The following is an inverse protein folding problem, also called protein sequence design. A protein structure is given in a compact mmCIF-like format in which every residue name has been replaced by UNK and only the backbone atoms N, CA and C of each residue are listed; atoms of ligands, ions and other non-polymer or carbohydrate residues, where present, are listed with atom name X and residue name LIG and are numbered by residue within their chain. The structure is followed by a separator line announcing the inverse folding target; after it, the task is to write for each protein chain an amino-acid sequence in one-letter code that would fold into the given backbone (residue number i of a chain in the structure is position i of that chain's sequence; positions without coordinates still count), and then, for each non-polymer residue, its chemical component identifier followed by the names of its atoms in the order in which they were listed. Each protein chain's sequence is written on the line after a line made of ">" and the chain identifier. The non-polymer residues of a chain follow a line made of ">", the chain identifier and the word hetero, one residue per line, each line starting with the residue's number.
data_IF_329107672422
#
_entry.id   IF_329107672422
#
_cell.length_a   1.000
_cell.length_b   1.000
_cell.length_c   1.000
_cell.angle_alpha   90.00
_cell.angle_beta   90.00
_cell.angle_gamma   90.00
#
_symmetry.space_group_name_H-M   'P 1'
#
loop_
_entity.id
_entity.type
_entity.pdbx_description
1 polymer ?
#
# COMPACT_ATOMS: atom_id res chain seq x y z
N UNK A 1 -9.70 -0.58 -31.91
CA UNK A 1 -9.09 -0.79 -30.99
C UNK A 1 -9.17 -0.61 -29.25
N UNK A 2 -10.12 0.87 -29.22
CA UNK A 2 -9.91 1.11 -27.65
C UNK A 2 -10.73 0.30 -27.32
N UNK A 3 -12.14 -0.46 -28.02
CA UNK A 3 -12.94 -1.48 -27.20
C UNK A 3 -12.97 -1.92 -26.54
N UNK A 4 -12.21 -3.16 -27.38
CA UNK A 4 -11.35 -4.60 -26.94
C UNK A 4 -10.76 -4.55 -25.95
N UNK A 5 -9.34 -3.42 -25.73
CA UNK A 5 -9.15 -3.01 -24.49
C UNK A 5 -9.93 -3.20 -23.67
N UNK A 6 -11.10 -2.06 -23.45
CA UNK A 6 -11.53 -1.62 -22.39
C UNK A 6 -12.45 -3.07 -21.97
N UNK A 7 -13.33 -3.52 -23.33
CA UNK A 7 -13.71 -4.86 -22.46
C UNK A 7 -13.06 -6.04 -21.50
N UNK A 8 -11.46 -6.07 -22.09
CA UNK A 8 -10.64 -6.92 -21.25
C UNK A 8 -10.24 -6.65 -20.49
N UNK A 9 -10.41 -5.05 -19.82
CA UNK A 9 -10.15 -4.65 -18.27
C UNK A 9 -11.26 -4.55 -17.77
N UNK A 10 -12.77 -4.48 -18.37
CA UNK A 10 -13.35 -4.98 -17.37
C UNK A 10 -13.91 -6.12 -16.79
N UNK A 11 -14.15 -6.78 -17.93
CA UNK A 11 -13.72 -8.59 -17.93
C UNK A 11 -12.73 -8.57 -16.69
N UNK A 12 -11.59 -8.63 -16.79
CA UNK A 12 -10.56 -9.07 -15.42
C UNK A 12 -10.68 -7.96 -14.06
N UNK A 13 -11.25 -6.73 -14.33
CA UNK A 13 -11.85 -6.17 -12.92
C UNK A 13 -13.07 -7.47 -12.13
N UNK A 14 -14.36 -7.50 -13.20
CA UNK A 14 -15.16 -8.45 -12.83
C UNK A 14 -14.27 -9.77 -12.34
N UNK A 15 -13.80 -10.43 -12.70
CA UNK A 15 -13.22 -11.79 -12.39
C UNK A 15 -12.45 -11.53 -11.06
N UNK A 16 -11.40 -10.51 -10.62
CA UNK A 16 -10.75 -10.32 -9.50
C UNK A 16 -11.77 -9.99 -8.43
N UNK A 17 -12.44 -9.35 -9.11
CA UNK A 17 -13.93 -9.22 -8.21
C UNK A 17 -14.57 -10.55 -7.33
N UNK A 18 -14.92 -10.80 -8.68
CA UNK A 18 -15.51 -12.75 -7.86
C UNK A 18 -14.91 -13.28 -7.36
N UNK A 19 -13.20 -13.51 -7.10
CA UNK A 19 -12.29 -13.73 -6.36
C UNK A 19 -12.61 -13.76 -5.31
N UNK A 20 -12.34 -12.33 -4.79
CA UNK A 20 -12.47 -11.85 -3.48
C UNK A 20 -13.47 -12.14 -2.86
N UNK A 21 -14.90 -12.10 -3.57
CA UNK A 21 -16.35 -12.47 -2.92
C UNK A 21 -16.39 -13.74 -2.44
N UNK A 22 -15.36 -15.19 -3.86
CA UNK A 22 -15.05 -16.53 -3.04
C UNK A 22 -14.30 -16.42 -2.04
N UNK A 23 -13.45 -16.11 -2.21
CA UNK A 23 -12.13 -16.00 -0.95
C UNK A 23 -12.55 -15.70 0.09
N UNK A 24 -13.73 -14.63 0.14
CA UNK A 24 -14.80 -14.56 1.71
C UNK A 24 -15.10 -15.26 1.95
N UNK A 25 -16.09 -16.21 1.10
CA UNK A 25 -17.18 -17.19 1.41
C UNK A 25 -16.43 -18.53 2.43
N UNK A 26 -15.28 -18.50 1.63
CA UNK A 26 -14.45 -19.96 2.27
C UNK A 26 -14.00 -19.10 3.01
N UNK A 27 -13.68 -17.88 4.28
CA UNK A 27 -13.18 -17.26 5.38
C UNK A 27 -11.53 -17.38 5.05
N UNK A 28 -11.22 -17.07 3.88
CA UNK A 28 -9.12 -17.03 3.56
C UNK A 28 -9.46 -16.28 4.17
N UNK A 29 -8.20 -16.58 4.68
CA UNK A 29 -7.24 -15.58 5.01
C UNK A 29 -5.64 -15.38 5.15
N UNK A 30 -4.90 -14.70 5.13
CA UNK A 30 -3.32 -14.47 5.05
C UNK A 30 -2.69 -13.52 5.32
N UNK A 31 -1.96 -13.56 5.58
CA UNK A 31 -1.02 -12.44 6.04
C UNK A 31 0.14 -12.51 5.31
N UNK A 32 0.55 -11.06 4.85
CA UNK A 32 1.59 -11.12 3.70
C UNK A 32 2.75 -10.76 4.59
N UNK A 33 4.24 -11.61 5.12
CA UNK A 33 5.24 -10.94 5.48
C UNK A 33 6.32 -10.39 4.24
N UNK A 34 7.79 -9.88 5.38
CA UNK A 34 8.34 -9.58 4.36
C UNK A 34 9.05 -10.71 3.20
N UNK A 35 9.44 -9.53 1.87
CA UNK A 35 10.24 -10.51 0.57
C UNK A 35 10.89 -11.59 1.25
N UNK A 36 12.52 -11.32 2.14
CA UNK A 36 12.80 -11.89 2.62
C UNK A 36 12.57 -13.34 3.55
N UNK A 37 11.81 -13.46 4.52
CA UNK A 37 10.75 -13.98 4.51
C UNK A 37 10.38 -15.25 3.88
N UNK A 38 9.98 -14.12 3.13
CA UNK A 38 8.62 -14.90 1.73
C UNK A 38 9.31 -15.95 1.18
N UNK A 39 10.65 -15.26 1.00
CA UNK A 39 11.63 -16.07 0.14
C UNK A 39 11.89 -17.43 0.77
N UNK A 40 12.38 -17.12 2.15
CA UNK A 40 12.97 -18.11 2.83
C UNK A 40 12.07 -19.13 3.22
N UNK A 41 10.87 -18.97 3.39
CA UNK A 41 9.68 -20.00 2.97
C UNK A 41 9.52 -20.75 2.17
N UNK A 42 9.10 -20.29 0.88
CA UNK A 42 9.31 -20.30 -0.90
C UNK A 42 10.19 -21.58 -0.83
N UNK A 43 11.45 -21.11 -0.66
CA UNK A 43 12.75 -22.14 -0.73
C UNK A 43 12.92 -23.75 -0.08
N UNK A 44 12.40 -23.81 0.45
CA UNK A 44 12.07 -25.11 1.47
C UNK A 44 11.34 -25.92 0.33
N UNK A 45 11.86 -27.63 0.38
CA UNK A 45 11.67 -28.08 -0.66
C UNK A 45 10.06 -28.53 -0.69
N UNK A 46 9.33 -29.06 0.78
CA UNK A 46 8.11 -29.21 0.92
C UNK A 46 7.20 -28.05 0.01
N UNK A 47 7.52 -26.89 0.37
CA UNK A 47 6.81 -25.27 -0.55
C UNK A 47 6.69 -25.16 -1.91
N UNK A 48 7.42 -26.40 -2.57
CA UNK A 48 7.91 -25.76 -4.23
C UNK A 48 6.55 -25.56 -4.60
N UNK A 49 5.15 -26.44 -4.74
CA UNK A 49 4.18 -26.10 -4.62
C UNK A 49 3.29 -25.70 -3.69
N UNK A 50 2.13 -25.65 -4.41
CA UNK A 50 1.11 -24.86 -3.51
C UNK A 50 0.22 -26.84 -3.10
N UNK A 51 -0.44 -26.25 -2.01
CA UNK A 51 -1.64 -27.55 -1.20
C UNK A 51 -3.02 -26.83 -1.19
N UNK A 52 -2.72 -25.46 -1.16
CA UNK A 52 -4.20 -25.18 -0.75
C UNK A 52 -4.85 -23.36 -1.13
N UNK A 53 -5.20 -22.80 -1.25
CA UNK A 53 -5.29 -21.53 -1.49
C UNK A 53 -4.54 -20.71 -1.13
N UNK A 54 -4.01 -20.35 -0.03
CA UNK A 54 -3.31 -19.70 0.64
C UNK A 54 -1.74 -20.00 0.14
N UNK A 55 -1.37 -21.09 -0.14
CA UNK A 55 -0.60 -21.40 -0.95
C UNK A 55 -0.42 -20.89 -2.50
N UNK A 56 -1.28 -20.61 -3.32
CA UNK A 56 -1.69 -19.96 -4.50
C UNK A 56 -1.50 -18.13 -4.28
N UNK A 57 -2.50 -18.28 -3.44
CA UNK A 57 -2.90 -16.76 -3.52
C UNK A 57 -1.93 -15.83 -2.38
N UNK A 58 -1.85 -16.56 -1.32
CA UNK A 58 -1.05 -15.66 -0.08
C UNK A 58 0.88 -16.33 -0.58
N UNK A 59 1.28 -17.12 -0.56
CA UNK A 59 2.53 -17.41 -0.72
C UNK A 59 2.74 -16.95 -2.17
N UNK A 60 2.13 -17.19 -3.56
CA UNK A 60 2.06 -17.64 -4.53
C UNK A 60 2.86 -18.32 -5.33
N UNK A 61 2.73 -19.77 -5.26
CA UNK A 61 3.32 -21.29 -5.56
C UNK A 61 2.63 -20.99 -6.88
N UNK A 62 3.63 -21.92 -7.58
CA UNK A 62 3.40 -22.95 -8.70
C UNK A 62 2.39 -24.39 -7.87
N UNK A 63 0.71 -24.28 -8.77
CA UNK A 63 -0.10 -25.23 -8.50
C UNK A 63 -0.32 -25.89 -9.41
N UNK A 64 -0.86 -27.13 -9.38
CA UNK A 64 -1.46 -28.17 -10.04
C UNK A 64 -2.80 -27.49 -9.99
N UNK A 65 -3.95 -28.04 -10.60
CA UNK A 65 -5.62 -28.04 -11.07
C UNK A 65 -6.54 -28.66 -10.25
N UNK A 66 -5.67 -30.00 -10.18
CA UNK A 66 -6.01 -30.84 -8.91
C UNK A 66 -6.37 -30.70 -7.52
N UNK A 67 -5.57 -29.98 -6.93
CA UNK A 67 -5.94 -29.72 -5.74
C UNK A 67 -7.40 -28.49 -5.37
N UNK A 68 -7.65 -28.08 -6.74
CA UNK A 68 -8.95 -27.01 -6.59
C UNK A 68 -10.13 -28.40 -6.79
N UNK A 69 -11.46 -27.15 -6.44
CA UNK A 69 -12.76 -27.04 -6.49
C UNK A 69 -13.21 -26.72 -8.24
N UNK A 70 -14.02 -28.01 -8.05
CA UNK A 70 -14.39 -27.49 -10.06
C UNK A 70 -14.87 -25.96 -10.26
N UNK A 71 -15.37 -25.05 -9.09
CA UNK A 71 -15.05 -23.84 -9.45
C UNK A 71 -14.12 -22.76 -9.34
N UNK A 72 -13.09 -23.98 -8.95
CA UNK A 72 -11.77 -22.73 -8.66
C UNK A 72 -11.45 -22.66 -10.55
N UNK A 73 -11.64 -24.48 -11.06
CA UNK A 73 -10.92 -25.26 -11.91
C UNK A 73 -11.20 -24.52 -13.58
N UNK A 74 -12.61 -24.08 -12.61
CA UNK A 74 -13.61 -23.71 -14.55
C UNK A 74 -13.05 -21.69 -14.59
N UNK A 75 -12.73 -21.43 -13.26
CA UNK A 75 -12.45 -20.03 -13.22
C UNK A 75 -11.05 -19.62 -13.69
N UNK A 76 -10.11 -20.75 -13.07
CA UNK A 76 -8.61 -20.76 -13.84
C UNK A 76 -8.35 -20.44 -15.33
N UNK A 77 -9.44 -21.57 -16.26
CA UNK A 77 -9.63 -21.53 -17.47
C UNK A 77 -10.65 -20.91 -18.17
N UNK A 78 -11.61 -19.83 -17.40
CA UNK A 78 -12.10 -18.72 -18.12
C UNK A 78 -11.20 -17.74 -18.00
N UNK A 79 -9.76 -17.16 -16.92
CA UNK A 79 -9.85 -15.88 -16.49
C UNK A 79 -8.59 -15.88 -17.17
N UNK A 80 -7.93 -14.71 -17.05
CA UNK A 80 -6.34 -14.43 -17.66
C UNK A 80 -5.44 -14.52 -15.83
N UNK A 81 -6.27 -14.44 -14.62
CA UNK A 81 -5.56 -14.47 -13.52
C UNK A 81 -4.65 -15.41 -13.23
N UNK A 82 -4.74 -16.65 -13.34
CA UNK A 82 -3.10 -17.25 -13.14
C UNK A 82 -3.02 -17.49 -15.05
N UNK A 83 -1.79 -17.83 -15.13
CA UNK A 83 -1.01 -18.21 -16.14
C UNK A 83 -0.03 -19.64 -16.17
N UNK A 84 0.17 -20.21 -17.14
CA UNK A 84 0.41 -21.66 -17.47
C UNK A 84 1.92 -21.51 -17.45
N UNK A 85 2.83 -22.25 -16.40
CA UNK A 85 3.97 -22.12 -16.89
C UNK A 85 4.68 -23.76 -16.53
N UNK A 86 6.09 -24.10 -16.92
CA UNK A 86 6.48 -25.49 -17.20
C UNK A 86 6.54 -26.57 -16.46
N UNK A 87 5.64 -25.82 -14.92
CA UNK A 87 6.16 -26.51 -13.86
C UNK A 87 4.31 -26.65 -13.18
N UNK A 88 3.31 -25.94 -13.78
CA UNK A 88 1.74 -26.47 -13.56
C UNK A 88 1.40 -24.43 -13.65
N UNK A 89 0.67 -24.14 -13.00
CA UNK A 89 -0.05 -22.77 -13.18
C UNK A 89 0.65 -22.24 -11.63
N UNK A 90 0.48 -20.82 -12.18
CA UNK A 90 0.87 -19.19 -11.03
C UNK A 90 0.01 -18.53 -11.28
N UNK A 91 -0.62 -18.29 -10.23
CA UNK A 91 -1.42 -16.44 -10.13
C UNK A 91 -0.66 -15.41 -10.35
N UNK A 92 -1.20 -14.60 -10.97
CA UNK A 92 -0.63 -13.10 -11.19
C UNK A 92 -1.19 -12.13 -10.55
N UNK A 93 -1.96 -12.48 -9.58
CA UNK A 93 -2.42 -12.04 -8.04
C UNK A 93 -1.58 -12.48 -6.70
N UNK A 94 -2.13 -12.26 -5.68
CA UNK A 94 -1.99 -12.31 -4.27
C UNK A 94 -2.93 -11.62 -4.02
N UNK A 95 -3.62 -12.45 -2.36
CA UNK A 95 -4.73 -11.81 -1.78
C UNK A 95 -4.06 -11.92 -0.23
N UNK A 96 -4.35 -10.93 0.35
CA UNK A 96 -3.91 -10.46 1.66
C UNK A 96 -5.36 -10.27 2.41
N UNK A 97 -5.15 -10.51 3.65
CA UNK A 97 -6.34 -10.24 4.72
C UNK A 97 -5.62 -9.02 5.58
N UNK A 98 -6.91 -7.82 5.73
CA UNK A 98 -6.31 -7.26 6.80
C UNK A 98 -7.65 -6.59 7.20
N UNK A 99 -8.04 -6.53 8.81
CA UNK A 99 -9.27 -5.99 9.18
C UNK A 99 -10.38 -6.81 8.93
N UNK A 100 -10.71 -8.34 8.35
CA UNK A 100 -11.59 -9.37 7.83
C UNK A 100 -12.04 -8.54 6.51
N UNK A 101 -11.34 -7.52 5.81
CA UNK A 101 -10.95 -7.22 4.42
C UNK A 101 -9.86 -8.32 3.31
N UNK A 102 -10.31 -8.25 2.53
CA UNK A 102 -9.32 -8.84 1.13
C UNK A 102 -8.96 -7.60 0.36
N UNK A 103 -7.42 -8.04 -0.03
CA UNK A 103 -6.67 -6.81 -0.42
C UNK A 103 -6.32 -7.93 -1.91
N UNK A 104 -6.59 -7.73 -3.02
CA UNK A 104 -5.74 -8.05 -4.38
C UNK A 104 -4.75 -7.22 -4.60
N UNK A 105 -3.28 -7.71 -4.88
CA UNK A 105 -2.30 -6.79 -5.09
C UNK A 105 -1.48 -7.98 -5.83
N UNK A 106 -0.08 -7.09 -6.69
CA UNK A 106 0.64 -8.26 -7.25
C UNK A 106 0.94 -8.91 -6.86
N UNK A 107 1.38 -10.07 -7.54
CA UNK A 107 2.44 -11.63 -7.35
C UNK A 107 3.82 -11.33 -6.43
N UNK A 108 4.63 -12.38 -6.68
CA UNK A 108 5.57 -12.51 -6.05
C UNK A 108 6.67 -13.53 -7.32
N UNK A 109 7.99 -12.74 -7.29
CA UNK A 109 8.73 -11.55 -6.36
C UNK A 109 8.22 -10.47 -7.07
N UNK A 110 7.63 -9.23 -6.38
CA UNK A 110 7.58 -8.65 -6.73
C UNK A 110 8.64 -7.39 -7.53
N UNK A 111 8.69 -7.60 -8.98
CA UNK A 111 9.42 -6.67 -9.47
C UNK A 111 9.45 -5.99 -10.57
N UNK A 112 8.01 -5.79 -11.12
CA UNK A 112 7.69 -5.35 -11.97
C UNK A 112 7.54 -3.49 -11.34
N UNK A 113 8.15 -2.27 -12.46
CA UNK A 113 8.03 -1.51 -12.57
C UNK A 113 6.45 -0.72 -11.82
N UNK A 114 5.74 -1.21 -12.27
CA UNK A 114 4.47 -0.74 -12.08
C UNK A 114 3.56 -1.91 -10.82
N UNK A 115 4.05 -2.69 -10.41
CA UNK A 115 3.69 -3.44 -9.34
C UNK A 115 2.97 -2.81 -8.05
N UNK A 116 2.36 -2.96 -7.23
CA UNK A 116 1.41 -2.82 -5.92
C UNK A 116 1.81 -3.98 -5.09
N UNK A 117 2.96 -2.94 -4.17
CA UNK A 117 3.31 -3.77 -2.99
C UNK A 117 2.06 -3.80 -2.43
N UNK A 118 2.10 -4.68 -1.60
CA UNK A 118 1.34 -4.89 -0.20
C UNK A 118 2.53 -6.60 0.67
N UNK A 119 2.32 -5.59 2.11
CA UNK A 119 3.82 -6.45 2.99
C UNK A 119 3.02 -6.00 4.43
N UNK A 120 4.56 -5.88 5.49
CA UNK A 120 4.37 -5.60 6.44
C UNK A 120 4.39 -3.74 6.88
N UNK A 121 4.83 -3.27 6.10
CA UNK A 121 4.62 -1.35 6.21
C UNK A 121 3.11 -1.22 5.83
N UNK A 122 2.77 -2.29 5.22
CA UNK A 122 1.05 -1.67 5.13
C UNK A 122 0.44 -1.76 6.06
N UNK A 123 0.60 -3.36 6.94
CA UNK A 123 -0.24 -3.27 8.35
C UNK A 123 -0.07 -2.47 9.49
N UNK A 124 1.63 -1.63 9.26
CA UNK A 124 2.28 -0.95 10.35
C UNK A 124 1.75 0.59 9.79
N UNK A 125 1.15 1.16 8.86
CA UNK A 125 0.37 2.22 8.21
C UNK A 125 -1.14 2.14 8.80
N UNK A 126 -1.81 0.81 8.05
CA UNK A 126 -3.47 0.92 8.72
C UNK A 126 -3.28 0.64 9.94
N UNK A 127 -2.41 0.14 10.80
CA UNK A 127 -2.79 0.01 12.13
C UNK A 127 -2.20 1.50 12.91
N UNK A 128 -1.24 2.35 12.92
CA UNK A 128 -1.45 4.05 13.06
C UNK A 128 -2.66 4.62 12.42
N UNK A 129 -3.14 4.31 11.25
CA UNK A 129 -4.55 4.84 10.78
C UNK A 129 -5.36 4.82 11.65
N UNK A 130 -5.61 3.64 12.25
CA UNK A 130 -6.14 3.11 13.01
C UNK A 130 -6.29 3.53 14.44
N UNK A 131 -5.33 3.45 14.67
CA UNK A 131 -5.09 4.30 16.14
C UNK A 131 -5.74 5.83 16.48
N UNK A 132 -4.87 6.32 14.94
CA UNK A 132 -5.27 7.90 15.01
C UNK A 132 -6.97 8.12 15.10
N UNK A 133 -7.78 7.18 13.99
CA UNK A 133 -8.96 7.49 13.78
C UNK A 133 -10.16 6.72 15.21
N UNK A 134 -9.66 6.13 16.18
CA UNK A 134 -9.71 5.42 17.16
C UNK A 134 -9.85 6.88 18.61
N UNK A 135 -8.92 7.43 18.32
CA UNK A 135 -8.40 8.85 19.06
C UNK A 135 -8.75 9.32 18.96
N UNK A 136 -9.54 10.18 17.72
CA UNK A 136 -9.69 11.39 16.63
C UNK A 136 -11.64 10.99 17.17
N UNK A 137 -12.12 12.79 17.61
CA UNK A 137 -13.35 12.71 18.27
C UNK A 137 -13.42 13.92 16.78
N UNK A 138 -13.20 14.47 15.99
CA UNK A 138 -13.76 15.79 15.45
C UNK A 138 -14.17 14.36 13.93
N UNK A 139 -15.68 14.98 13.86
CA UNK A 139 -15.45 15.02 12.20
C UNK A 139 -14.61 15.20 11.46
N UNK A 140 -14.34 14.22 9.84
CA UNK A 140 -13.11 14.21 8.88
C UNK A 140 -14.48 14.27 7.74
N UNK A 141 -14.81 15.53 7.26
CA UNK A 141 -16.06 15.81 5.99
C UNK A 141 -14.54 15.21 4.41
N UNK A 142 -13.50 15.30 4.50
CA UNK A 142 -12.91 15.48 3.26
C UNK A 142 -11.62 15.02 3.99
N UNK A 143 -11.43 13.61 3.42
CA UNK A 143 -9.58 13.16 3.41
C UNK A 143 -9.15 13.01 1.57
N UNK A 144 -7.63 12.65 1.86
CA UNK A 144 -6.92 11.98 1.08
C UNK A 144 -6.26 10.98 1.35
N UNK A 145 -5.73 9.75 0.84
CA UNK A 145 -4.73 8.85 0.50
C UNK A 145 -3.59 9.25 -0.56
N UNK A 146 -2.32 9.57 -0.33
CA UNK A 146 -1.25 9.55 -1.25
C UNK A 146 -0.44 8.48 -1.81
N UNK A 147 -0.33 7.95 -2.52
CA UNK A 147 0.23 7.17 -2.87
C UNK A 147 -1.08 5.47 -2.43
N UNK A 148 -1.99 5.48 -2.81
CA UNK A 148 -3.06 4.61 -2.16
C UNK A 148 -2.57 3.39 -2.59
N UNK A 149 -1.69 3.37 -3.36
CA UNK A 149 -1.62 1.45 -4.14
C UNK A 149 -2.39 0.81 -4.03
N UNK A 150 -3.31 -0.48 -3.16
CA UNK A 150 -3.63 -1.29 -3.09
C UNK A 150 -5.49 -0.50 -2.57
N UNK A 151 -5.18 1.17 -2.02
CA UNK A 151 -6.19 1.55 -1.54
C UNK A 151 -6.46 1.03 -0.37
N UNK A 152 -5.70 0.69 0.90
CA UNK A 152 -5.78 0.26 2.46
C UNK A 152 -6.25 1.45 2.69
N UNK A 153 -5.46 2.54 3.12
CA UNK A 153 -5.39 4.00 3.87
C UNK A 153 -6.95 4.41 3.39
N UNK A 154 -7.43 4.79 2.25
CA UNK A 154 -8.29 4.96 1.79
C UNK A 154 -9.39 4.12 2.04
N UNK A 155 -9.80 2.89 2.31
CA UNK A 155 -10.57 2.06 2.47
C UNK A 155 -10.73 1.80 4.09
N UNK A 156 -9.91 2.12 4.93
CA UNK A 156 -9.97 2.48 6.22
C UNK A 156 -10.66 3.87 6.79
N UNK A 157 -10.47 4.74 5.81
CA UNK A 157 -10.55 6.24 6.79
C UNK A 157 -12.36 6.49 5.91
N UNK A 158 -13.01 5.18 5.27
CA UNK A 158 -14.06 5.30 4.31
C UNK A 158 -15.13 4.62 5.10
N UNK A 159 -14.62 3.51 5.34
CA UNK A 159 -15.25 2.57 6.37
C UNK A 159 -15.76 3.58 8.22
N UNK A 160 -14.93 3.82 8.16
CA UNK A 160 -14.73 4.48 9.54
C UNK A 160 -15.57 5.81 9.23
N UNK A 161 -15.90 6.67 9.00
CA UNK A 161 -16.63 7.24 8.30
C UNK A 161 -17.39 7.58 6.41
N UNK A 162 -18.44 7.14 7.14
CA UNK A 162 -19.33 6.57 5.53
C UNK A 162 -19.74 8.01 4.58
N UNK A 163 -19.47 9.02 5.93
CA UNK A 163 -20.69 10.57 4.97
C UNK A 163 -19.22 11.27 4.33
N UNK A 164 -18.11 10.77 4.84
CA UNK A 164 -16.60 11.50 4.38
C UNK A 164 -16.76 11.68 2.57
N UNK A 165 -16.04 12.87 2.27
CA UNK A 165 -15.33 12.21 0.74
C UNK A 165 -13.85 12.07 0.81
N UNK A 166 -13.35 10.64 0.50
CA UNK A 166 -12.21 9.91 0.57
C UNK A 166 -11.82 10.39 -0.79
N UNK A 167 -10.62 11.06 -1.13
CA UNK A 167 -9.86 10.83 -2.25
C UNK A 167 -8.64 10.11 -2.51
N UNK A 168 -8.91 8.92 -3.03
CA UNK A 168 -7.32 7.87 -3.54
C UNK A 168 -6.36 8.27 -4.67
N UNK A 169 -5.22 8.79 -4.11
CA UNK A 169 -4.57 9.50 -5.38
C UNK A 169 -3.19 8.29 -5.85
N UNK A 170 -2.91 7.87 -7.06
CA UNK A 170 -1.46 7.39 -7.15
C UNK A 170 -1.42 7.66 -8.33
N UNK A 171 -0.17 7.31 -8.89
CA UNK A 171 0.65 8.00 -10.24
C UNK A 171 0.46 6.79 -10.69
N UNK A 172 0.52 5.36 -10.03
CA UNK A 172 0.58 4.16 -11.04
C UNK A 172 -1.09 3.87 -11.58
N UNK A 173 -1.29 3.30 -12.74
CA UNK A 173 -2.33 3.04 -12.95
C UNK A 173 -2.64 1.85 -12.54
N UNK A 174 -1.98 1.06 -12.57
CA UNK A 174 -2.00 -0.57 -11.95
C UNK A 174 -2.51 -0.31 -10.65
N UNK A 175 -2.07 0.33 -9.80
CA UNK A 175 -2.39 1.01 -8.41
C UNK A 175 -3.73 1.19 -7.98
N UNK A 176 -4.47 2.15 -9.20
CA UNK A 176 -5.84 2.76 -9.07
C UNK A 176 -6.16 1.68 -9.41
N UNK A 177 -6.43 0.50 -10.51
CA UNK A 177 -6.83 -0.32 -11.13
C UNK A 177 -7.59 -1.50 -9.91
N UNK A 178 -6.03 -1.79 -9.35
CA UNK A 178 -6.17 -2.96 -7.92
C UNK A 178 -7.15 -2.09 -6.59
N UNK A 179 -6.76 -0.34 -6.61
CA UNK A 179 -7.75 0.32 -5.04
C UNK A 179 -9.19 -0.25 -5.82
N UNK A 180 -9.48 0.08 -7.49
CA UNK A 180 -10.98 0.23 -7.18
C UNK A 180 -11.49 -1.59 -7.29
N UNK A 181 -10.66 -2.30 -7.66
CA UNK A 181 -11.58 -3.62 -7.44
C UNK A 181 -11.92 -3.67 -5.72
N UNK A 182 -11.00 -3.59 -4.92
CA UNK A 182 -10.49 -3.38 -3.15
C UNK A 182 -11.86 -2.60 -2.54
N UNK A 183 -11.92 -1.71 -3.09
CA UNK A 183 -12.63 -0.40 -2.67
C UNK A 183 -14.25 -1.19 -3.02
N UNK A 184 -14.56 -1.33 -4.32
CA UNK A 184 -15.94 -2.72 -4.69
C UNK A 184 -16.31 -3.72 -3.87
N UNK A 185 -15.16 -4.50 -3.69
CA UNK A 185 -15.28 -5.42 -2.87
C UNK A 185 -15.35 -5.32 -1.31
N UNK A 186 -14.95 -4.34 -0.69
CA UNK A 186 -15.42 -3.67 0.66
C UNK A 186 -16.58 -3.30 0.48
N UNK A 187 -17.23 -2.70 -0.36
CA UNK A 187 -18.88 -2.03 -0.79
C UNK A 187 -18.42 -1.31 -0.30
N UNK A 188 -18.12 0.20 -0.82
CA UNK A 188 -17.55 1.37 -0.09
C UNK A 188 -17.69 1.93 -1.50
N UNK A 189 -18.85 3.50 -1.31
CA UNK A 189 -19.38 4.36 -2.61
C UNK A 189 -18.94 5.82 -2.28
N UNK A 190 -17.98 6.08 -1.36
CA UNK A 190 -17.50 7.08 -0.71
C UNK A 190 -16.21 7.69 -1.26
N UNK A 191 -15.03 6.49 -2.20
CA UNK A 191 -14.01 6.86 -2.48
C UNK A 191 -13.67 7.30 -4.06
N UNK A 192 -12.99 8.16 -4.10
CA UNK A 192 -12.88 8.53 -5.69
C UNK A 192 -11.56 8.28 -5.78
N UNK A 193 -11.13 7.97 -7.16
CA UNK A 193 -9.97 7.74 -7.23
C UNK A 193 -9.84 8.11 -8.60
N UNK A 194 -8.32 9.49 -8.12
CA UNK A 194 -7.72 9.78 -9.03
C UNK A 194 -5.92 9.48 -9.38
N UNK A 195 -5.77 9.76 -11.04
CA UNK A 195 -4.72 9.62 -11.01
C UNK A 195 -4.01 11.06 -10.74
N UNK A 196 -2.74 10.86 -10.08
CA UNK A 196 -2.09 12.45 -9.69
C UNK A 196 -0.65 12.08 -9.05
N UNK A 197 0.07 13.04 -9.41
CA UNK A 197 1.48 13.42 -8.62
C UNK A 197 1.15 14.20 -7.48
N UNK A 198 1.16 13.60 -6.45
CA UNK A 198 0.39 13.85 -5.09
C UNK A 198 -0.56 14.33 -5.48
N UNK A 199 -1.11 15.96 -4.92
CA UNK A 199 -2.40 16.72 -5.54
C UNK A 199 -2.39 17.29 -6.51
N UNK A 200 -1.23 17.55 -7.72
CA UNK A 200 -1.63 18.14 -8.71
C UNK A 200 -3.04 18.44 -9.34
N UNK A 201 -3.07 17.19 -9.36
CA UNK A 201 -4.94 17.12 -10.02
C UNK A 201 -5.88 16.87 -8.99
N UNK A 202 -6.05 17.37 -8.01
CA UNK A 202 -6.85 17.28 -7.25
C UNK A 202 -7.17 18.93 -6.38
N UNK A 203 -8.32 18.87 -6.34
CA UNK A 203 -8.46 20.73 -6.10
C UNK A 203 -9.23 20.80 -4.84
N UNK A 204 -8.77 21.39 -4.32
CA UNK A 204 -9.59 22.04 -3.20
C UNK A 204 -8.69 21.56 -1.37
N UNK A 205 -9.03 21.14 -0.41
CA UNK A 205 -8.17 21.56 0.95
C UNK A 205 -8.84 19.89 1.81
N UNK A 206 -8.23 20.06 2.59
CA UNK A 206 -8.56 18.69 3.39
C UNK A 206 -8.43 18.77 4.87
N UNK A 207 -9.76 17.88 5.67
CA UNK A 207 -9.34 17.65 7.22
C UNK A 207 -8.51 16.46 7.75
N UNK A 208 -8.03 15.85 6.67
CA UNK A 208 -6.95 14.43 6.76
C UNK A 208 -6.33 14.23 5.40
N UNK A 209 -5.02 14.15 5.87
CA UNK A 209 -4.36 13.79 4.54
C UNK A 209 -3.38 12.57 5.17
N UNK A 210 -3.53 11.24 4.66
CA UNK A 210 -2.59 10.41 5.11
C UNK A 210 -1.65 9.82 3.65
N UNK A 211 -0.25 9.16 4.35
CA UNK A 211 0.30 8.60 3.14
C UNK A 211 1.32 7.53 3.83
N UNK A 212 1.75 6.22 2.77
CA UNK A 212 2.73 5.98 3.08
C UNK A 212 3.49 5.58 1.57
N UNK A 213 4.33 6.24 1.68
CA UNK A 213 5.32 6.81 0.33
C UNK A 213 6.49 5.71 0.18
N UNK A 214 7.02 5.61 -0.67
CA UNK A 214 8.06 4.67 -1.11
C UNK A 214 9.33 5.63 -0.53
N UNK A 215 10.11 4.81 0.05
CA UNK A 215 11.21 5.89 1.35
C UNK A 215 12.48 4.66 0.86
N UNK A 216 12.49 4.44 -0.16
CA UNK A 216 14.35 3.92 -0.13
C UNK A 216 14.94 4.07 -1.35
N UNK A 217 16.17 4.00 -1.57
CA UNK A 217 16.80 3.91 -2.85
C UNK A 217 17.08 3.50 -3.06
N UNK A 218 15.76 2.94 -4.78
CA UNK A 218 15.92 1.65 -4.86
C UNK A 218 16.72 1.88 -6.65
N UNK A 219 17.96 1.40 -7.14
CA UNK A 219 18.35 1.51 -8.25
C UNK A 219 17.80 1.37 -9.15
N UNK A 220 16.39 0.55 -9.24
CA UNK A 220 15.58 0.19 -10.32
C UNK A 220 14.66 1.11 -10.86
N UNK A 221 14.83 2.33 -9.49
CA UNK A 221 13.81 3.60 -9.31
C UNK A 221 12.17 2.53 -9.46
N UNK A 222 12.08 1.59 -9.27
CA UNK A 222 10.48 1.43 -9.10
C UNK A 222 9.48 2.20 -8.47
N UNK A 223 8.26 2.28 -8.95
CA UNK A 223 7.76 3.86 -8.73
C UNK A 223 6.86 2.88 -6.88
N UNK A 224 7.01 1.86 -6.65
CA UNK A 224 6.21 1.99 -5.29
C UNK A 224 7.41 1.40 -4.38
N UNK A 225 8.43 2.06 -4.59
CA UNK A 225 10.13 1.75 -3.49
C UNK A 225 10.79 2.68 -3.53
N UNK A 226 11.03 3.72 -4.42
CA UNK A 226 11.83 4.58 -4.97
C UNK A 226 11.43 5.63 -4.23
N UNK A 227 11.77 6.69 -3.29
CA UNK A 227 11.42 7.69 -2.55
C UNK A 227 12.31 9.03 -2.97
N UNK A 228 13.06 8.84 -3.34
CA UNK A 228 13.94 9.60 -4.46
C UNK A 228 14.58 10.53 -2.86
N UNK A 229 15.68 11.60 -3.63
CA UNK A 229 16.33 12.31 -2.76
C UNK A 229 17.48 12.10 -2.08
N UNK A 230 17.65 12.28 -1.10
CA UNK A 230 18.63 12.32 0.05
C UNK A 230 18.10 10.61 0.87
N UNK A 231 18.79 9.87 0.70
CA UNK A 231 18.44 8.60 1.90
C UNK A 231 16.73 8.09 1.50
N UNK A 232 16.20 8.29 0.37
CA UNK A 232 15.16 7.83 0.09
C UNK A 232 13.82 8.87 0.62
N UNK A 233 13.98 9.66 1.56
CA UNK A 233 13.23 10.79 1.96
C UNK A 233 12.70 12.32 1.20
N UNK A 234 12.44 11.96 -0.27
CA UNK A 234 12.60 12.69 -1.05
C UNK A 234 11.45 13.02 -1.00
N UNK A 235 10.38 12.14 -1.63
CA UNK A 235 9.35 12.30 -1.67
C UNK A 235 8.13 12.46 -0.28
N UNK A 236 8.32 11.84 0.81
CA UNK A 236 7.97 12.23 2.35
C UNK A 236 8.12 13.80 2.37
N UNK A 237 9.38 14.64 2.06
CA UNK A 237 9.43 15.87 2.49
C UNK A 237 7.85 16.50 1.31
N UNK A 238 8.18 16.17 0.63
CA UNK A 238 7.03 16.79 -0.73
C UNK A 238 5.51 16.33 -0.09
N UNK A 239 5.52 15.31 0.46
CA UNK A 239 4.27 14.91 1.07
C UNK A 239 3.24 15.92 1.95
N UNK A 240 4.79 16.50 3.25
CA UNK A 240 4.86 17.02 3.99
C UNK A 240 4.43 18.48 3.19
N UNK A 241 5.50 18.82 2.46
CA UNK A 241 4.88 20.26 1.84
C UNK A 241 3.77 20.47 1.51
N UNK A 242 3.10 19.55 0.57
CA UNK A 242 2.06 19.60 -0.05
C UNK A 242 0.35 19.43 1.21
N UNK A 243 1.20 18.76 2.38
CA UNK A 243 0.13 18.69 3.44
C UNK A 243 -0.24 20.20 3.86
N UNK A 244 0.83 20.84 4.14
CA UNK A 244 1.38 22.22 4.62
C UNK A 244 0.21 23.13 4.22
N UNK A 245 0.16 23.09 2.66
CA UNK A 245 -0.53 23.90 1.56
C UNK A 245 -1.55 23.70 1.84
N UNK A 246 -2.44 22.53 1.78
CA UNK A 246 -3.83 21.45 1.60
C UNK A 246 -4.52 21.30 2.53
N UNK A 247 -3.92 21.56 3.46
CA UNK A 247 -5.14 21.15 5.26
C UNK A 247 -5.32 22.73 5.26
N UNK A 248 -7.00 22.06 6.38
CA UNK A 248 -7.66 23.04 6.41
C UNK A 248 -7.09 23.10 7.52
N UNK A 249 -7.33 24.56 8.48
CA UNK A 249 -7.50 24.73 10.21
C UNK A 249 -7.92 23.87 10.46
N UNK A 250 -6.77 23.76 11.84
CA UNK A 250 -6.91 21.88 12.37
C UNK A 250 -7.02 20.50 11.59
N UNK A 251 -6.86 20.91 10.75
CA UNK A 251 -6.60 19.48 9.50
C UNK A 251 -5.22 18.39 9.55
N UNK A 252 -5.28 17.63 9.74
CA UNK A 252 -3.98 16.54 10.24
C UNK A 252 -3.29 15.66 8.89
N UNK A 253 -2.20 15.67 8.96
CA UNK A 253 -1.28 14.95 8.20
C UNK A 253 -0.56 13.47 9.09
N UNK A 254 -1.06 12.05 8.23
CA UNK A 254 -0.57 10.86 9.11
C UNK A 254 0.28 10.79 8.18
N UNK A 255 1.56 10.47 8.50
CA UNK A 255 2.74 10.22 7.49
C UNK A 255 2.92 8.91 7.94
N UNK A 256 2.72 8.14 7.69
CA UNK A 256 4.29 6.52 7.53
C UNK A 256 5.16 6.73 6.82
N UNK A 257 6.23 6.55 7.43
CA UNK A 257 7.45 6.47 6.58
C UNK A 257 8.70 5.68 7.03
N UNK A 258 10.02 5.20 6.45
CA UNK A 258 11.19 5.32 6.67
C UNK A 258 11.71 5.64 6.63
N UNK A 259 12.97 5.91 7.41
CA UNK A 259 13.61 7.06 7.58
C UNK A 259 15.24 6.07 7.99
N UNK A 260 16.82 6.75 7.30
CA UNK A 260 17.81 5.88 7.57
C UNK A 260 18.33 7.21 8.60
N UNK A 261 18.63 6.44 10.03
CA UNK A 261 19.62 6.78 10.92
C UNK A 261 21.20 6.74 10.86
N UNK A 262 21.99 7.67 10.91
CA UNK A 262 23.16 7.73 9.89
C UNK A 262 24.06 8.19 11.60
N UNK A 263 25.00 7.54 12.30
CA UNK A 263 25.85 7.79 13.74
C UNK A 263 24.17 8.61 14.20
N UNK A 264 23.75 7.66 14.43
CA UNK A 264 22.23 8.20 15.80
C UNK A 264 21.59 8.89 15.55
N UNK A 265 21.63 9.46 14.28
CA UNK A 265 21.33 11.47 13.47
C UNK A 265 19.97 10.75 12.77
N UNK A 266 18.68 11.46 12.77
CA UNK A 266 17.22 11.59 12.00
C UNK A 266 17.43 12.94 11.18
N UNK A 267 17.98 12.45 9.82
CA UNK A 267 18.36 13.96 8.69
C UNK A 267 16.67 14.40 8.98
N UNK A 268 15.96 13.09 8.54
CA UNK A 268 14.43 13.73 8.25
C UNK A 268 13.75 14.24 9.33
N UNK A 269 13.51 13.93 10.46
CA UNK A 269 13.16 14.79 11.45
C UNK A 269 13.48 16.20 12.09
N UNK A 270 14.67 16.80 11.29
CA UNK A 270 15.32 17.91 11.54
C UNK A 270 14.49 18.43 10.47
N UNK A 271 14.89 17.79 9.01
CA UNK A 271 14.25 18.39 7.73
C UNK A 271 12.62 19.14 8.24
N UNK A 272 12.11 18.26 8.46
CA UNK A 272 10.52 18.35 8.88
C UNK A 272 10.01 19.37 9.94
N UNK A 273 11.18 19.10 11.43
CA UNK A 273 10.69 19.75 12.58
C UNK A 273 11.07 21.48 12.30
N UNK A 274 11.96 21.50 11.20
CA UNK A 274 11.99 23.03 10.69
C UNK A 274 10.66 23.97 9.72
N UNK A 275 10.30 22.46 8.38
CA UNK A 275 8.99 23.10 7.78
C UNK A 275 7.71 23.15 8.77
N UNK A 276 7.66 22.44 9.67
CA UNK A 276 6.15 22.35 10.50
C UNK A 276 6.35 23.56 11.36
N UNK A 277 7.29 23.55 11.96
CA UNK A 277 7.93 24.81 13.00
C UNK A 277 7.69 26.39 12.14
N UNK A 278 8.15 26.36 11.13
CA UNK A 278 7.41 27.71 9.97
C UNK A 278 6.54 27.83 9.64
N UNK A 279 5.62 27.12 9.36
CA UNK A 279 4.49 26.46 9.23
C UNK A 279 3.26 26.68 10.41
N UNK A 280 3.64 26.70 11.47
CA UNK A 280 2.85 26.89 12.68
C UNK A 280 1.89 25.93 12.94
N UNK A 281 2.42 24.05 12.81
CA UNK A 281 1.74 23.20 13.04
C UNK A 281 2.60 22.65 14.36
N UNK A 282 2.01 21.97 15.04
CA UNK A 282 2.04 20.98 15.99
C UNK A 282 2.26 19.72 15.66
N UNK A 283 3.22 19.15 16.26
CA UNK A 283 3.51 17.36 15.79
C UNK A 283 3.67 16.77 16.92
N UNK A 284 3.73 15.29 16.52
CA UNK A 284 4.02 14.45 17.33
C UNK A 284 5.19 13.05 16.38
N UNK A 285 5.83 12.55 16.56
CA UNK A 285 7.02 11.89 15.67
C UNK A 285 7.54 10.64 16.51
N UNK A 286 6.87 9.69 15.92
CA UNK A 286 7.24 8.57 16.65
C UNK A 286 7.53 7.51 15.75
N UNK A 287 8.98 7.10 16.54
CA UNK A 287 9.66 5.68 15.97
C UNK A 287 9.02 4.53 16.75
N UNK A 288 8.18 3.63 15.69
CA UNK A 288 7.56 2.47 15.76
C UNK A 288 8.05 1.18 15.34
N UNK A 289 9.06 1.10 14.28
CA UNK A 289 10.05 0.24 14.47
C UNK A 289 11.60 0.33 14.50
N UNK A 290 12.04 0.39 15.11
CA UNK A 290 13.82 0.42 15.23
C UNK A 290 14.55 -0.15 13.89
N UNK A 291 13.90 -1.55 13.11
CA UNK A 291 15.10 -1.65 12.21
C UNK A 291 13.89 -2.00 11.47
N UNK A 292 13.97 -1.83 10.39
CA UNK A 292 12.93 -2.10 9.08
C UNK A 292 14.00 -2.37 7.88
N UNK A 293 13.84 -3.50 6.83
CA UNK A 293 14.42 -3.53 5.28
C UNK A 293 16.23 -3.16 5.91
N UNK A 294 16.87 -4.36 6.73
CA UNK A 294 18.06 -4.50 7.40
C UNK A 294 19.00 -5.29 6.54
N UNK A 295 18.06 -5.89 5.21
CA UNK A 295 18.47 -6.03 4.08
C UNK A 295 19.23 -4.92 2.72
N UNK A 296 18.60 -3.84 3.22
CA UNK A 296 19.30 -3.11 2.30
C UNK A 296 20.73 -2.45 2.69
N UNK A 297 20.92 -2.66 4.25
CA UNK A 297 22.39 -2.16 4.67
C UNK A 297 23.47 -2.29 3.84
N UNK A 298 23.23 -3.35 2.94
CA UNK A 298 24.86 -4.17 1.92
C UNK A 298 24.64 -2.97 0.65
N UNK A 299 23.24 -2.86 0.51
CA UNK A 299 23.72 -1.44 -1.10
C UNK A 299 24.63 -0.45 -0.24
N UNK A 300 25.19 0.19 -1.48
CA UNK A 300 26.25 0.98 -1.37
C UNK A 300 25.73 1.95 -0.88
N UNK A 301 24.84 2.87 -1.28
CA UNK A 301 23.63 3.76 -0.73
C UNK A 301 23.70 3.78 0.65
N UNK A 302 23.20 2.39 0.83
CA UNK A 302 23.47 2.56 2.69
C UNK A 302 24.64 2.44 3.21
N UNK A 303 25.91 2.08 2.87
CA UNK A 303 27.21 2.18 3.58
C UNK A 303 27.29 2.64 4.83
N UNK A 304 26.65 3.63 5.01
CA UNK A 304 26.97 5.11 6.17
C UNK A 304 25.89 5.00 6.95
N UNK A 305 24.61 4.17 6.85
CA UNK A 305 23.69 4.16 7.31
C UNK A 305 23.65 2.92 8.87
N UNK A 306 23.11 3.19 9.64
CA UNK A 306 23.16 2.58 11.04
C UNK A 306 21.89 1.64 11.07
N UNK A 307 20.70 1.88 10.61
CA UNK A 307 19.82 1.64 10.71
C UNK A 307 18.91 2.17 9.88
N UNK A 308 17.34 1.31 9.18
CA UNK A 308 16.57 2.41 8.44
C UNK A 308 15.37 2.02 9.55
N UNK A 309 14.67 2.88 10.57
CA UNK A 309 13.81 3.00 11.20
C UNK A 309 12.25 3.55 10.76
N UNK A 310 10.89 2.35 11.02
CA UNK A 310 9.88 3.29 10.61
C UNK A 310 9.14 3.97 11.52
N UNK A 311 9.04 5.63 10.91
CA UNK A 311 7.93 6.32 12.20
C UNK A 311 7.02 6.83 11.55
N UNK A 312 6.18 7.09 12.17
CA UNK A 312 4.88 8.32 12.01
C UNK A 312 4.71 9.48 12.66
N UNK A 313 4.96 10.45 11.99
CA UNK A 313 4.40 11.73 11.74
C UNK A 313 2.78 12.29 11.99
N UNK A 314 2.28 12.30 13.09
CA UNK A 314 0.98 13.27 13.05
C UNK A 314 1.33 14.55 13.06
N UNK A 315 1.22 15.06 12.15
CA UNK A 315 1.32 16.94 11.94
C UNK A 315 -0.18 17.46 12.02
N UNK A 316 -0.53 18.59 13.31
CA UNK A 316 -1.56 19.37 13.08
C UNK A 316 -1.78 20.71 12.68
N UNK A 317 -2.31 21.36 11.87
CA UNK A 317 -2.39 23.27 11.26
C UNK A 317 -2.93 23.75 12.49
N UNK A 318 -1.99 24.66 13.03
CA UNK A 318 -3.32 25.38 13.66
C UNK A 318 -4.51 26.31 13.23
N UNK A 319 -5.11 26.64 14.08
CA UNK A 319 -6.37 27.71 13.88
C UNK A 319 -5.43 28.96 13.93
N UNK A 320 -5.83 30.17 13.39
CA UNK A 320 -5.52 30.84 13.74
C UNK A 320 -6.60 32.58 14.06
#
# INVERSE_FOLDING_TARGET
>A
MNSLCEQQVLTKRYNLGLLLVYLKTINYSFITISPSSHEKVNSRVENEFAKDLKGIFGWNRTFSLEILDDFMVQFFHSTDIAIKTEKGWKSQYRVSSLNQQLFVHSDYPTIDEHAVFFGPDTYRFANAIQHYLLSNHKPISRAVDIGTGSGVGAILIASTFPESEVVAVDVNDEALYLARINIEAAGLNNIRLVHSNLLNNVEGNFDLIIANPPFLLDPGERTYRHGGGKLGSGLSLDIVDTAIKRLNPEGILLLYTGVAIVNGHDAFLEAVTLKLKLASFSYEYTEIDPDIFGEELVNKEYMHVDRVAAIVLVAQKKSF
#
